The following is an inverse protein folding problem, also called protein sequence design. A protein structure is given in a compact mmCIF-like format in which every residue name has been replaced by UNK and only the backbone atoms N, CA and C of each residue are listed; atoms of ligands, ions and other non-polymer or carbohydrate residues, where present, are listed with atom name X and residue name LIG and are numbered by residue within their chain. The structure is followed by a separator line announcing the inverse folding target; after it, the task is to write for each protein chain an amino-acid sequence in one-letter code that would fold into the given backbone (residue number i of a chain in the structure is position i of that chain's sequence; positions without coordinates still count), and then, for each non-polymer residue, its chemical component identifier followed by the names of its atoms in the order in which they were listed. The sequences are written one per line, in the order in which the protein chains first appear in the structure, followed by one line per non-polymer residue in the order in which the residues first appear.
data_IF_678107227464
#
_entry.id   IF_678107227464
#
_cell.length_a   1.000
_cell.length_b   1.000
_cell.length_c   1.000
_cell.angle_alpha   90.00
_cell.angle_beta   90.00
_cell.angle_gamma   90.00
#
_symmetry.space_group_name_H-M   'P 1'
#
loop_
_entity.id
_entity.type
_entity.pdbx_description
1 polymer ?
#
# COMPACT_ATOMS: atom_id res chain seq x y z
N UNK A 1 -3.30 -0.70 1.42
CA UNK A 1 -3.92 0.86 0.95
C UNK A 1 -5.28 1.01 1.87
N UNK A 2 -5.50 2.27 2.15
CA UNK A 2 -6.81 2.65 2.50
C UNK A 2 -8.04 2.73 1.71
N UNK A 3 -9.07 1.99 2.11
CA UNK A 3 -10.45 1.80 0.83
C UNK A 3 -10.93 3.06 1.05
N UNK A 4 -10.98 4.46 2.14
CA UNK A 4 -11.42 5.26 1.58
C UNK A 4 -10.16 6.31 0.24
N UNK A 5 -8.95 5.74 0.28
CA UNK A 5 -8.11 6.05 -0.56
C UNK A 5 -8.40 5.77 -2.24
N UNK A 6 -8.64 4.36 -2.28
CA UNK A 6 -8.95 2.89 -2.87
C UNK A 6 -10.51 4.26 -3.99
N UNK A 7 -11.39 4.38 -3.08
CA UNK A 7 -12.26 4.93 -3.45
C UNK A 7 -12.67 6.42 -4.21
N UNK A 8 -11.43 7.12 -3.57
CA UNK A 8 -11.62 8.84 -4.29
C UNK A 8 -10.18 8.58 -5.31
N UNK A 9 -9.67 7.68 -5.76
CA UNK A 9 -8.89 7.20 -7.00
C UNK A 9 -9.78 6.59 -7.90
N UNK A 10 -11.11 6.29 -7.85
CA UNK A 10 -11.96 5.60 -8.65
C UNK A 10 -11.45 4.01 -8.84
N UNK A 11 -10.57 3.38 -8.32
CA UNK A 11 -10.20 2.00 -8.67
C UNK A 11 -11.00 0.98 -8.76
N UNK A 12 -10.90 -0.23 -9.18
CA UNK A 12 -11.25 -0.96 -9.01
C UNK A 12 -11.86 -1.86 -8.22
N UNK A 13 -12.92 -2.70 -7.46
CA UNK A 13 -13.29 -2.93 -6.56
C UNK A 13 -12.29 -4.21 -6.51
N UNK A 14 -11.64 -4.01 -4.92
CA UNK A 14 -11.18 -5.00 -4.27
C UNK A 14 -11.33 -6.64 -4.92
N UNK A 15 -10.49 -7.64 -5.29
CA UNK A 15 -10.99 -9.07 -5.52
C UNK A 15 -11.41 -9.80 -4.15
N UNK A 16 -12.32 -10.38 -4.21
CA UNK A 16 -13.13 -10.89 -3.44
C UNK A 16 -12.35 -12.58 -3.32
N UNK A 17 -12.70 -12.91 -1.58
CA UNK A 17 -11.86 -14.33 -1.64
C UNK A 17 -10.33 -14.04 -1.49
N UNK A 18 -9.79 -12.62 -1.56
CA UNK A 18 -8.08 -12.26 -1.52
C UNK A 18 -8.18 -11.91 0.28
N UNK A 19 -9.12 -11.91 0.72
CA UNK A 19 -9.15 -11.78 2.43
C UNK A 19 -7.49 -12.06 3.06
N UNK A 20 -7.14 -11.06 3.28
CA UNK A 20 -5.54 -11.77 3.83
C UNK A 20 -5.71 -10.89 5.53
N UNK A 21 -5.41 -12.15 6.16
CA UNK A 21 -4.78 -11.79 8.05
C UNK A 21 -3.75 -10.53 7.96
N UNK A 22 -4.18 -9.75 8.78
CA UNK A 22 -2.44 -9.48 8.96
C UNK A 22 -2.33 -8.74 10.59
N UNK A 23 -1.11 -9.20 11.11
CA UNK A 23 -0.64 -8.40 12.72
C UNK A 23 0.15 -7.75 12.46
N UNK A 24 -0.48 -6.48 13.02
CA UNK A 24 0.20 -5.42 13.22
C UNK A 24 1.66 -5.59 14.42
N UNK A 25 2.30 -4.50 14.13
CA UNK A 25 3.42 -5.01 15.58
C UNK A 25 2.86 -4.17 16.48
N UNK A 26 2.02 -3.70 17.44
CA UNK A 26 1.19 -3.81 17.91
C UNK A 26 0.39 -4.85 18.77
N UNK A 27 0.30 -6.26 17.65
CA UNK A 27 0.05 -7.39 18.07
C UNK A 27 -1.63 -7.65 17.39
N UNK A 28 -2.06 -6.51 17.08
CA UNK A 28 -3.65 -6.05 16.76
C UNK A 28 -4.05 -6.83 14.86
N UNK A 29 -4.63 -7.45 15.01
CA UNK A 29 -5.13 -8.11 14.05
C UNK A 29 -6.28 -7.23 13.05
N UNK A 30 -5.82 -7.19 12.00
CA UNK A 30 -7.32 -6.79 10.68
C UNK A 30 -6.96 -7.40 9.24
N UNK A 31 -8.01 -7.41 9.18
CA UNK A 31 -8.54 -8.12 7.82
C UNK A 31 -8.41 -7.24 6.76
N UNK A 32 -8.08 -7.56 5.62
CA UNK A 32 -7.81 -6.73 4.47
C UNK A 32 -9.56 -7.12 3.81
N UNK A 33 -9.45 -6.26 2.92
CA UNK A 33 -10.83 -6.03 1.83
C UNK A 33 -10.69 -7.10 0.68
N UNK A 34 -9.36 -7.20 0.34
CA UNK A 34 -8.58 -7.98 -1.15
C UNK A 34 -7.96 -6.96 -1.41
N UNK A 35 -7.21 -7.44 -2.73
CA UNK A 35 -6.14 -6.78 -3.45
C UNK A 35 -7.05 -6.15 -4.53
N UNK A 36 -5.91 -5.35 -4.95
CA UNK A 36 -5.92 -4.54 -6.66
C UNK A 36 -5.37 -4.51 -7.26
N UNK A 37 -4.48 -5.45 -8.05
CA UNK A 37 -3.63 -5.90 -8.80
C UNK A 37 -3.54 -4.85 -10.38
N UNK A 38 -2.28 -4.44 -10.87
CA UNK A 38 -2.34 -3.49 -11.66
C UNK A 38 -2.23 -2.24 -11.70
N UNK A 39 -2.31 -1.60 -10.90
CA UNK A 39 -1.82 -0.12 -10.64
C UNK A 39 -1.09 0.27 -10.81
N UNK A 40 -0.43 1.56 -11.84
CA UNK A 40 0.18 1.94 -12.45
C UNK A 40 0.33 3.58 -11.04
N UNK A 41 1.44 3.47 -10.99
CA UNK A 41 1.85 4.23 -9.61
C UNK A 41 2.67 5.23 -10.05
N UNK A 42 2.62 6.44 -10.03
CA UNK A 42 3.72 7.60 -10.86
C UNK A 42 4.48 7.91 -9.53
N UNK A 43 5.85 8.41 -9.55
CA UNK A 43 6.36 8.76 -8.78
C UNK A 43 7.48 9.71 -9.69
N UNK A 44 7.28 11.22 -9.59
CA UNK A 44 7.95 11.70 -10.09
C UNK A 44 7.54 11.82 -11.59
N UNK A 45 8.36 11.39 -12.83
CA UNK A 45 7.86 11.04 -13.73
C UNK A 45 8.35 9.80 -14.37
N UNK A 46 8.00 9.03 -13.56
CA UNK A 46 9.04 7.79 -13.61
C UNK A 46 7.19 6.81 -13.21
N UNK A 47 6.84 5.52 -13.92
CA UNK A 47 5.57 5.28 -13.69
C UNK A 47 5.69 3.52 -13.15
N UNK A 48 5.48 3.05 -12.20
CA UNK A 48 5.83 1.72 -11.73
C UNK A 48 4.16 0.91 -11.55
N UNK A 49 4.77 -0.34 -12.05
CA UNK A 49 3.23 -1.35 -11.78
C UNK A 49 2.98 -1.50 -10.18
N UNK A 50 1.74 -1.61 -9.70
CA UNK A 50 2.10 -2.18 -8.15
C UNK A 50 0.52 -2.33 -8.01
N UNK A 51 1.11 -3.78 -7.00
CA UNK A 51 -0.40 -4.08 -6.54
C UNK A 51 -0.69 -3.99 -4.96
N UNK A 52 -1.68 -3.57 -4.43
CA UNK A 52 -2.40 -3.04 -3.31
C UNK A 52 -3.15 -4.27 -2.28
N UNK A 53 -3.05 -4.76 -1.34
CA UNK A 53 -3.87 -4.89 -0.61
C UNK A 53 -4.54 -3.62 0.43
N UNK A 54 -5.77 -3.77 -0.17
CA UNK A 54 -7.02 -2.84 0.35
C UNK A 54 -7.32 -3.03 2.23
N UNK A 55 -7.09 -1.95 2.34
CA UNK A 55 -7.62 -2.20 4.60
C UNK A 55 -8.84 -0.87 4.54
N UNK A 56 -9.87 -1.61 5.41
CA UNK A 56 -10.71 -0.71 5.91
C UNK A 56 -10.76 -0.15 7.10
N UNK A 57 -9.57 0.70 7.37
CA UNK A 57 -8.69 1.33 8.29
C UNK A 57 -8.65 2.87 8.19
N UNK A 58 -9.01 3.86 9.81
CA UNK A 58 -8.81 5.06 9.49
C UNK A 58 -7.41 5.37 8.55
N UNK A 59 -7.93 6.74 7.40
CA UNK A 59 -6.62 6.85 6.71
C UNK A 59 -5.62 7.91 7.21
N UNK A 60 -4.48 8.14 7.53
CA UNK A 60 -3.62 8.47 8.16
C UNK A 60 -3.40 9.53 7.50
N UNK A 61 -3.69 11.07 7.17
CA UNK A 61 -3.95 12.38 6.41
C UNK A 61 -2.35 12.38 5.61
N UNK A 62 -1.34 11.99 6.97
CA UNK A 62 0.32 12.62 6.29
C UNK A 62 0.77 11.41 5.77
N UNK A 63 0.26 9.48 6.00
CA UNK A 63 1.17 8.81 5.56
C UNK A 63 0.12 7.94 5.25
N UNK A 64 -0.83 8.02 4.18
CA UNK A 64 -2.24 7.66 3.71
C UNK A 64 -2.09 5.53 3.22
N UNK A 65 -0.25 5.81 2.71
CA UNK A 65 -0.36 4.27 1.48
C UNK A 65 1.01 3.96 2.12
N UNK A 66 1.17 2.51 2.73
CA UNK A 66 2.35 1.89 2.97
C UNK A 66 2.99 1.07 1.62
N UNK A 67 4.25 1.60 1.13
CA UNK A 67 5.05 1.47 0.25
C UNK A 67 5.66 -0.13 0.75
N UNK A 68 5.34 -1.60 0.15
CA UNK A 68 6.10 -2.45 0.64
C UNK A 68 7.86 -2.67 -0.04
N UNK A 69 7.66 -3.58 0.78
CA UNK A 69 9.15 -4.41 -0.57
C UNK A 69 9.04 -4.49 -1.54
N UNK A 70 7.79 -5.69 -1.92
CA UNK A 70 7.63 -5.89 -3.26
C UNK A 70 7.79 -4.69 -4.08
N UNK A 71 6.91 -3.59 -3.76
CA UNK A 71 7.10 -2.28 -5.00
C UNK A 71 8.49 -2.00 -4.76
N UNK A 72 9.10 -1.28 -3.54
CA UNK A 72 10.55 -0.89 -4.02
C UNK A 72 11.76 -2.00 -4.55
N UNK A 73 11.10 -3.03 -4.62
CA UNK A 73 12.34 -3.98 -5.60
C UNK A 73 11.95 -4.10 -6.58
N UNK A 74 10.26 -3.78 -7.31
CA UNK A 74 10.24 -3.23 -8.40
C UNK A 74 10.51 -1.82 -9.33
N UNK A 75 10.62 -0.77 -8.64
CA UNK A 75 11.25 0.45 -8.41
C UNK A 75 12.62 0.43 -8.75
N UNK A 76 13.41 -0.58 -8.24
CA UNK A 76 14.85 -0.25 -7.99
C UNK A 76 15.17 0.83 -6.70
N UNK A 77 14.36 0.89 -5.66
CA UNK A 77 14.33 1.93 -4.87
C UNK A 77 15.29 1.67 -4.00
N UNK A 78 16.06 2.91 -3.75
CA UNK A 78 17.29 3.40 -2.95
C UNK A 78 16.95 3.50 -1.63
N UNK A 79 16.99 3.58 -0.92
CA UNK A 79 16.59 4.02 0.51
C UNK A 79 17.93 4.57 1.02
N UNK A 80 17.70 5.59 0.94
CA UNK A 80 18.75 6.48 1.61
C UNK A 80 18.56 7.03 3.09
N UNK A 81 19.20 6.20 4.10
CA UNK A 81 18.93 6.64 5.26
C UNK A 81 19.69 8.28 6.14
N UNK A 82 20.41 8.75 4.86
CA UNK A 82 21.69 9.87 5.48
C UNK A 82 22.22 9.56 6.67
N UNK A 83 21.99 11.01 7.70
CA UNK A 83 23.20 10.58 9.00
C UNK A 83 22.49 9.38 9.88
N UNK A 84 21.32 8.92 9.37
CA UNK A 84 21.11 7.37 10.31
C UNK A 84 21.04 8.15 12.05
N UNK A 85 20.39 8.41 12.62
CA UNK A 85 20.21 8.46 13.99
C UNK A 85 19.23 7.50 14.53
N UNK A 86 19.58 6.96 15.49
CA UNK A 86 18.80 6.06 15.89
C UNK A 86 17.49 6.72 17.11
#
# INVERSE_FOLDING_TARGET
MPLSLAKAFNLKKPTEGTTRELTLADQSTIYSKGDIEGIMVRISDLEFPADFMILDVEEDKEHPIILGRPFLATARAIIDMGEGEL
#
